data_IF_702736421684
#
_entry.id   IF_702736421684
#
_cell.length_a   1.000
_cell.length_b   1.000
_cell.length_c   1.000
_cell.angle_alpha   90.00
_cell.angle_beta   90.00
_cell.angle_gamma   90.00
#
_symmetry.space_group_name_H-M   'P 1'
#
loop_
_entity.id
_entity.type
_entity.pdbx_description
1 polymer ?
#
# COMPACT_ATOMS: atom_id res chain seq x y z
N UNK A 1 -3.36 -33.15 39.74
CA UNK A 1 -4.62 -34.08 39.67
C UNK A 1 -5.01 -34.42 38.23
N UNK A 2 -5.49 -35.84 37.97
CA UNK A 2 -5.82 -36.34 36.65
C UNK A 2 -7.13 -36.32 36.83
N UNK A 3 -8.04 -35.07 35.92
CA UNK A 3 -9.68 -35.60 35.88
C UNK A 3 -10.18 -37.13 35.47
N UNK A 4 -11.02 -37.45 36.25
CA UNK A 4 -11.51 -39.26 35.72
C UNK A 4 -12.04 -38.92 34.42
N UNK A 5 -11.97 -39.74 33.73
CA UNK A 5 -12.24 -39.90 32.34
C UNK A 5 -13.87 -39.93 32.20
N UNK A 6 -14.87 -39.26 31.74
CA UNK A 6 -15.83 -39.43 31.34
C UNK A 6 -16.82 -41.17 31.42
N UNK A 7 -17.67 -41.09 32.62
CA UNK A 7 -17.73 -42.34 32.91
C UNK A 7 -18.71 -43.20 31.81
N UNK A 8 -19.39 -42.65 30.54
CA UNK A 8 -19.63 -42.47 30.00
C UNK A 8 -19.37 -42.31 28.47
N UNK A 9 -18.49 -43.12 27.10
CA UNK A 9 -18.47 -42.38 25.97
C UNK A 9 -19.45 -40.65 25.54
N UNK A 10 -19.65 -39.94 26.19
CA UNK A 10 -20.04 -38.79 25.29
C UNK A 10 -20.44 -38.95 23.85
N UNK A 11 -21.45 -39.12 23.33
CA UNK A 11 -21.92 -38.89 22.03
C UNK A 11 -21.89 -37.78 21.33
N UNK A 12 -20.26 -37.29 21.14
CA UNK A 12 -20.13 -35.88 20.65
C UNK A 12 -19.96 -35.75 19.37
N UNK A 13 -20.39 -35.39 18.53
CA UNK A 13 -20.83 -34.84 16.99
C UNK A 13 -20.70 -35.62 16.22
N UNK A 14 -20.31 -35.83 14.81
CA UNK A 14 -19.87 -36.74 13.69
C UNK A 14 -18.82 -37.69 14.19
N UNK A 15 -19.19 -38.84 14.91
CA UNK A 15 -18.59 -39.60 15.82
C UNK A 15 -16.43 -39.94 15.07
N UNK A 16 -16.82 -39.76 13.69
CA UNK A 16 -15.38 -40.03 13.23
C UNK A 16 -14.55 -38.59 12.79
N UNK A 17 -14.87 -37.48 12.54
CA UNK A 17 -14.73 -36.15 12.31
C UNK A 17 -13.64 -35.96 13.53
N UNK A 18 -12.33 -35.08 13.73
CA UNK A 18 -12.12 -34.52 14.70
C UNK A 18 -11.04 -33.03 14.55
N UNK A 19 -11.74 -32.40 14.66
CA UNK A 19 -10.67 -31.32 13.41
C UNK A 19 -9.54 -30.84 14.73
N UNK A 20 -9.42 -31.15 15.66
CA UNK A 20 -8.68 -30.81 16.82
C UNK A 20 -6.89 -32.04 16.11
N UNK A 21 -7.22 -33.26 15.68
CA UNK A 21 -6.24 -33.91 15.09
C UNK A 21 -5.40 -33.52 14.49
N UNK A 22 -5.62 -32.09 13.43
CA UNK A 22 -4.56 -31.80 12.56
C UNK A 22 -3.88 -30.52 13.92
N UNK A 23 -4.57 -30.63 14.81
CA UNK A 23 -3.56 -29.28 15.72
C UNK A 23 -2.90 -29.40 16.72
N UNK A 24 -2.97 -30.89 17.51
CA UNK A 24 -2.33 -31.41 18.60
C UNK A 24 -1.19 -31.61 18.44
N UNK A 25 0.18 -31.39 17.85
CA UNK A 25 1.41 -30.89 18.08
C UNK A 25 1.52 -29.88 16.75
N UNK A 26 2.76 -28.86 17.01
CA UNK A 26 3.27 -27.74 15.99
C UNK A 26 3.85 -28.44 14.76
N UNK A 27 4.45 -29.68 14.53
CA UNK A 27 4.65 -30.12 13.48
C UNK A 27 3.52 -30.62 12.36
N UNK A 28 2.82 -31.53 12.97
CA UNK A 28 1.41 -31.27 12.31
C UNK A 28 0.61 -29.53 11.93
N UNK A 29 0.51 -29.20 12.76
CA UNK A 29 0.08 -27.86 12.21
C UNK A 29 1.18 -26.89 10.90
N UNK A 30 2.41 -27.19 11.24
CA UNK A 30 2.85 -26.98 10.10
C UNK A 30 2.92 -27.27 9.01
N UNK A 31 2.83 -28.58 8.42
CA UNK A 31 2.67 -29.56 7.68
C UNK A 31 1.29 -29.11 6.67
N UNK A 32 0.23 -28.86 8.19
CA UNK A 32 -1.11 -28.50 7.21
C UNK A 32 -1.35 -26.84 7.14
N UNK A 33 -0.50 -26.31 7.63
CA UNK A 33 -0.75 -24.42 7.37
C UNK A 33 -1.15 -24.38 5.73
N UNK A 34 -1.71 -23.30 5.30
CA UNK A 34 -2.59 -22.86 4.24
C UNK A 34 -1.77 -21.69 3.41
N UNK A 35 -1.17 -21.00 4.61
CA UNK A 35 -0.31 -19.94 4.08
C UNK A 35 0.96 -19.53 4.81
N UNK A 36 1.82 -19.05 4.44
CA UNK A 36 2.93 -18.16 5.05
C UNK A 36 3.02 -16.90 4.96
N UNK A 37 3.93 -16.19 5.30
CA UNK A 37 4.83 -14.88 4.78
C UNK A 37 6.15 -15.00 4.63
N UNK A 38 6.35 -14.07 3.56
CA UNK A 38 7.62 -14.59 2.98
C UNK A 38 8.26 -13.05 2.71
N UNK A 39 9.46 -12.84 3.13
CA UNK A 39 10.22 -11.32 3.08
C UNK A 39 9.57 -10.77 1.59
N UNK A 40 9.57 -11.51 0.33
CA UNK A 40 9.19 -10.98 -0.69
C UNK A 40 7.83 -10.91 -1.37
N UNK A 41 7.19 -10.84 -0.13
CA UNK A 41 5.02 -10.32 -0.05
C UNK A 41 5.63 -9.15 -0.18
N UNK A 42 6.34 -8.05 0.63
CA UNK A 42 6.51 -6.52 1.14
C UNK A 42 7.23 -5.93 0.17
N UNK A 43 6.27 -4.70 0.06
CA UNK A 43 6.64 -2.91 -0.62
C UNK A 43 6.45 -2.38 0.80
N UNK A 44 7.68 -2.01 0.84
CA UNK A 44 7.92 -1.03 1.55
C UNK A 44 7.44 0.28 1.98
N UNK A 45 6.71 1.07 1.98
CA UNK A 45 6.67 2.81 2.06
C UNK A 45 7.76 3.55 2.74
N UNK A 46 8.05 5.09 1.52
CA UNK A 46 9.30 5.41 2.02
C UNK A 46 8.57 6.80 2.27
N UNK A 47 8.34 7.77 2.95
CA UNK A 47 8.21 9.08 3.07
C UNK A 47 9.81 10.09 2.60
N UNK A 48 9.67 10.44 1.36
CA UNK A 48 10.82 11.18 0.93
C UNK A 48 10.99 12.42 0.72
N UNK A 49 11.58 14.03 1.91
CA UNK A 49 11.34 15.14 1.59
C UNK A 49 12.45 15.50 1.37
N UNK A 50 12.52 16.53 0.76
CA UNK A 50 13.56 18.07 -0.03
C UNK A 50 14.04 18.48 1.23
N UNK A 51 13.22 19.00 1.92
CA UNK A 51 14.15 19.82 3.26
C UNK A 51 14.56 18.78 4.12
N UNK A 52 15.11 19.01 4.99
CA UNK A 52 15.63 18.08 6.32
C UNK A 52 16.89 18.52 6.27
N UNK A 53 18.33 18.45 7.24
CA UNK A 53 19.11 17.99 7.29
C UNK A 53 19.03 16.37 8.20
N UNK A 54 18.19 15.90 9.02
CA UNK A 54 17.81 14.95 9.65
C UNK A 54 16.83 14.61 9.70
N UNK A 55 16.32 13.26 9.88
CA UNK A 55 15.67 12.12 9.76
C UNK A 55 14.67 13.20 10.87
N UNK A 56 12.63 12.93 9.91
CA UNK A 56 11.96 13.32 11.03
C UNK A 56 10.97 12.34 11.05
N UNK A 57 10.59 12.12 12.74
CA UNK A 57 9.90 11.73 13.69
C UNK A 57 8.66 11.73 13.11
N UNK A 58 7.92 10.82 12.75
CA UNK A 58 5.97 11.15 12.29
C UNK A 58 5.45 10.86 13.62
N UNK A 59 4.74 11.29 14.91
CA UNK A 59 4.23 11.19 15.56
C UNK A 59 3.58 9.90 16.13
N UNK A 60 2.59 10.69 14.63
CA UNK A 60 1.40 9.72 14.68
C UNK A 60 1.59 7.77 14.04
N UNK A 61 2.91 8.20 13.22
CA UNK A 61 3.71 6.67 12.97
C UNK A 61 5.03 6.03 13.95
N UNK A 62 4.53 5.60 14.90
CA UNK A 62 5.78 5.90 15.81
C UNK A 62 6.75 5.00 14.52
N UNK A 63 8.15 5.23 14.95
CA UNK A 63 9.49 4.14 14.22
C UNK A 63 9.22 4.41 12.64
N UNK A 64 8.55 5.21 12.02
CA UNK A 64 8.54 5.74 10.55
C UNK A 64 8.76 7.26 10.70
N UNK A 65 9.73 7.32 9.24
CA UNK A 65 10.21 8.47 9.39
C UNK A 65 10.06 9.68 8.04
N UNK A 66 10.18 10.67 8.40
CA UNK A 66 10.66 11.29 6.81
C UNK A 66 12.04 11.49 6.05
N UNK A 67 12.57 10.55 5.18
CA UNK A 67 14.31 10.45 4.85
C UNK A 67 13.90 11.50 4.27
N UNK A 68 15.11 12.30 4.35
CA UNK A 68 16.12 13.25 3.43
C UNK A 68 16.54 12.66 2.32
N UNK A 69 16.42 12.68 0.88
CA UNK A 69 17.03 12.73 -0.40
C UNK A 69 18.22 11.98 -0.26
N UNK A 70 19.24 12.62 0.85
CA UNK A 70 20.63 12.81 0.75
C UNK A 70 20.79 11.55 1.66
N UNK A 71 19.62 10.70 2.34
CA UNK A 71 20.32 9.83 3.53
C UNK A 71 18.93 8.60 2.81
N UNK A 72 18.59 8.99 1.50
CA UNK A 72 17.46 7.67 0.85
C UNK A 72 17.99 6.52 1.01
N UNK A 73 19.79 6.54 0.06
CA UNK A 73 20.37 5.20 0.04
C UNK A 73 20.83 4.52 0.96
N UNK A 74 21.28 5.18 2.01
CA UNK A 74 21.27 4.29 3.14
C UNK A 74 19.85 3.75 3.89
N UNK A 75 18.85 4.02 3.67
CA UNK A 75 17.76 3.71 4.15
C UNK A 75 17.30 2.54 3.07
N UNK A 76 17.22 2.45 1.72
CA UNK A 76 17.36 1.78 0.89
C UNK A 76 18.44 0.36 1.34
N UNK A 77 19.59 0.14 1.37
CA UNK A 77 20.25 -0.33 1.66
C UNK A 77 20.02 -1.15 3.19
N UNK A 78 19.60 -0.65 3.98
CA UNK A 78 18.98 -1.45 5.34
C UNK A 78 17.85 -2.84 4.65
N UNK A 79 17.05 -1.46 4.29
CA UNK A 79 15.78 -2.58 3.51
C UNK A 79 16.29 -3.48 2.65
N UNK A 80 17.09 -3.67 1.69
CA UNK A 80 18.02 -4.96 1.30
C UNK A 80 18.27 -5.98 2.02
N UNK A 81 19.13 -5.33 2.69
CA UNK A 81 19.23 -6.44 3.82
C UNK A 81 18.81 -7.04 4.59
N UNK A 82 16.94 -6.47 4.92
CA UNK A 82 16.45 -7.32 5.22
C UNK A 82 15.76 -8.41 4.40
N UNK A 83 15.94 -8.44 3.48
CA UNK A 83 15.60 -9.46 2.41
C UNK A 83 14.69 -8.60 1.43
N UNK A 84 14.15 -7.35 1.47
CA UNK A 84 12.82 -6.68 0.75
C UNK A 84 13.03 -5.79 -0.33
N UNK A 85 12.43 -6.39 -1.79
CA UNK A 85 13.45 -6.51 -2.71
C UNK A 85 12.13 -5.04 -3.36
N UNK A 86 11.58 -4.95 -3.21
CA UNK A 86 10.74 -3.54 -3.33
C UNK A 86 10.40 -2.51 -2.31
N UNK A 87 10.34 -1.02 -2.87
CA UNK A 87 9.61 -0.04 -2.15
C UNK A 87 8.95 0.75 -2.82
N UNK A 88 7.79 1.71 -2.02
CA UNK A 88 7.05 2.88 -2.60
C UNK A 88 7.22 3.66 -1.99
N UNK A 89 8.00 4.80 -3.10
CA UNK A 89 8.13 6.36 -2.71
C UNK A 89 6.48 7.02 -2.96
N UNK A 90 6.89 8.04 -1.63
CA UNK A 90 5.55 9.20 -1.18
C UNK A 90 6.38 10.13 -0.96
N UNK A 91 5.84 11.52 -1.53
CA UNK A 91 7.07 12.31 -1.52
C UNK A 91 5.93 13.50 0.02
N UNK A 92 7.46 14.02 0.18
CA UNK A 92 6.49 15.01 1.32
C UNK A 92 7.25 16.67 0.84
N UNK A 93 6.37 17.58 -0.06
CA UNK A 93 6.38 18.44 -0.68
C UNK A 93 6.68 19.58 -0.40
N UNK A 94 7.51 20.39 -0.07
CA UNK A 94 7.75 22.13 0.59
C UNK A 94 6.39 22.67 0.18
N UNK A 95 5.90 23.07 0.78
CA UNK A 95 4.19 23.73 0.70
C UNK A 95 4.47 25.30 -0.39
N UNK A 96 5.82 25.80 -0.35
CA UNK A 96 6.29 26.67 -1.54
C UNK A 96 6.15 26.34 -2.64
N UNK A 97 5.66 24.82 -3.31
CA UNK A 97 6.31 24.11 -4.45
C UNK A 97 4.90 23.77 -4.75
N UNK A 98 4.17 24.01 -3.62
CA UNK A 98 2.88 23.11 -4.59
C UNK A 98 1.83 24.50 -4.97
N UNK A 99 0.66 24.25 -5.83
CA UNK A 99 -0.07 24.68 -6.66
C UNK A 99 -1.48 24.54 -6.79
N UNK A 100 -2.29 25.06 -7.47
CA UNK A 100 -3.50 23.92 -7.17
C UNK A 100 -3.52 23.22 -8.41
N UNK A 101 -2.66 23.01 -9.27
CA UNK A 101 -3.21 21.86 -10.02
C UNK A 101 -2.02 20.92 -9.63
N UNK A 102 -0.92 21.19 -8.97
CA UNK A 102 -0.11 20.15 -8.41
C UNK A 102 1.19 20.26 -10.05
N UNK A 103 1.33 21.26 -10.40
CA UNK A 103 2.70 21.11 -11.68
C UNK A 103 3.51 20.34 -11.35
N UNK A 104 3.91 20.80 -10.30
CA UNK A 104 5.56 20.12 -9.62
C UNK A 104 5.48 18.44 -9.55
N UNK A 105 4.08 18.09 -9.26
CA UNK A 105 3.99 16.31 -9.90
C UNK A 105 5.05 16.01 -11.01
N UNK A 106 5.13 16.28 -12.10
CA UNK A 106 5.59 15.73 -13.55
C UNK A 106 6.85 16.80 -13.91
N UNK A 107 7.38 17.54 -12.89
CA UNK A 107 8.97 18.59 -12.95
C UNK A 107 10.00 17.50 -13.12
N UNK A 108 10.81 17.86 -14.31
CA UNK A 108 11.57 16.93 -14.58
C UNK A 108 12.97 16.79 -13.66
N UNK A 109 12.96 17.85 -12.62
CA UNK A 109 13.86 17.69 -11.49
C UNK A 109 13.07 17.85 -10.09
N UNK A 110 11.70 17.48 -10.04
CA UNK A 110 10.98 17.53 -8.82
C UNK A 110 11.51 16.09 -7.79
N UNK A 111 11.06 16.12 -6.60
CA UNK A 111 11.90 15.32 -5.57
C UNK A 111 11.72 13.68 -6.07
N UNK A 112 10.44 13.00 -6.39
CA UNK A 112 10.81 11.59 -6.74
C UNK A 112 11.49 11.15 -7.76
N UNK A 113 11.34 12.26 -9.36
CA UNK A 113 12.16 12.11 -10.51
C UNK A 113 13.67 11.45 -10.05
N UNK A 114 13.86 12.94 -9.62
CA UNK A 114 15.41 12.79 -9.08
C UNK A 114 15.89 11.06 -7.73
N UNK A 115 15.05 10.89 -6.94
CA UNK A 115 14.84 9.85 -5.90
C UNK A 115 15.30 8.77 -7.06
N UNK A 116 14.28 8.84 -8.02
CA UNK A 116 14.47 7.19 -8.58
C UNK A 116 15.30 7.16 -10.06
N UNK A 117 15.69 8.34 -10.05
CA UNK A 117 17.26 8.19 -11.27
C UNK A 117 18.74 8.03 -9.86
N UNK A 118 18.32 8.71 -8.78
CA UNK A 118 19.52 8.55 -7.43
C UNK A 118 19.43 6.56 -7.18
N UNK A 119 18.01 6.47 -6.96
CA UNK A 119 18.11 4.58 -6.63
C UNK A 119 18.69 4.11 -8.00
N UNK A 120 18.18 4.37 -9.15
CA UNK A 120 18.42 3.92 -10.52
C UNK A 120 19.91 3.41 -10.74
N UNK A 121 21.01 4.77 -10.35
CA UNK A 121 22.32 4.51 -10.63
C UNK A 121 23.19 3.97 -9.36
N UNK A 122 22.33 3.94 -8.14
CA UNK A 122 23.44 3.46 -7.12
C UNK A 122 22.89 1.74 -6.87
N UNK A 123 21.79 1.65 -6.61
CA UNK A 123 20.85 0.25 -6.04
C UNK A 123 19.88 -0.42 -7.31
N UNK A 124 20.38 0.05 -8.50
CA UNK A 124 19.44 -1.33 -9.30
C UNK A 124 18.23 -1.99 -9.33
N UNK A 125 18.88 -3.10 -8.92
CA UNK A 125 18.11 -4.11 -8.57
C UNK A 125 16.62 -3.73 -7.88
N UNK A 126 16.78 -3.08 -6.58
CA UNK A 126 15.44 -2.75 -5.41
C UNK A 126 14.41 -1.88 -6.83
N UNK A 127 13.13 -2.80 -6.67
CA UNK A 127 12.35 -2.41 -7.41
C UNK A 127 11.36 -1.09 -7.05
N UNK A 128 11.18 0.01 -7.40
CA UNK A 128 10.82 1.18 -6.94
C UNK A 128 8.87 1.28 -7.75
N UNK A 129 8.52 1.38 -6.87
CA UNK A 129 6.82 1.49 -7.10
C UNK A 129 6.60 3.21 -6.91
N UNK A 130 6.30 3.96 -7.97
CA UNK A 130 6.12 5.61 -7.69
C UNK A 130 4.35 5.51 -7.45
N UNK A 131 3.94 6.51 -6.33
CA UNK A 131 2.64 6.87 -6.46
C UNK A 131 2.20 7.80 -7.53
N UNK A 132 1.27 7.72 -7.93
CA UNK A 132 0.60 8.85 -9.22
C UNK A 132 -0.93 9.22 -8.84
N UNK A 133 -0.74 10.52 -8.22
CA UNK A 133 -1.97 10.90 -7.27
C UNK A 133 -1.00 12.42 -7.39
N UNK A 134 -1.73 13.65 -7.02
CA UNK A 134 -1.46 15.15 -7.12
C UNK A 134 -1.92 15.85 -5.99
N UNK A 135 -2.27 14.78 -4.46
CA UNK A 135 -2.60 15.19 -2.89
C UNK A 135 -1.58 15.95 -2.32
N UNK A 136 0.16 15.52 -2.91
CA UNK A 136 1.06 15.87 -2.04
C UNK A 136 1.74 16.73 -2.89
N UNK A 137 0.61 17.46 -4.17
CA UNK A 137 1.64 18.64 -4.78
C UNK A 137 0.62 19.86 -4.75
N UNK A 138 -0.93 19.37 -4.34
CA UNK A 138 -1.72 20.22 -4.50
C UNK A 138 -1.90 21.07 -3.22
N UNK A 139 -2.35 22.24 -3.35
CA UNK A 139 -2.23 23.38 -2.12
C UNK A 139 -3.31 22.97 -1.67
N UNK A 140 -4.63 22.53 -2.37
CA UNK A 140 -5.98 21.85 -1.93
C UNK A 140 -6.07 20.24 -0.60
N UNK A 141 -5.04 19.71 -1.54
CA UNK A 141 -4.55 18.30 -1.23
C UNK A 141 -5.63 17.10 -1.70
N UNK A 142 -6.62 17.29 -2.79
CA UNK A 142 -7.79 16.13 -3.26
C UNK A 142 -6.48 15.71 -4.53
N UNK A 143 -6.71 14.82 -4.77
CA UNK A 143 -5.86 14.32 -5.55
C UNK A 143 -5.88 14.31 -6.88
N UNK A 144 -6.91 15.09 -7.31
CA UNK A 144 -7.12 15.67 -8.58
C UNK A 144 -7.27 17.49 -8.57
N UNK A 145 -7.11 17.73 -10.06
CA UNK A 145 -7.25 18.76 -10.21
C UNK A 145 -8.99 19.64 -9.64
N UNK A 146 -8.82 20.69 -9.60
CA UNK A 146 -10.29 20.92 -9.06
C UNK A 146 -10.80 22.56 -9.62
N UNK A 147 -12.26 22.18 -9.58
CA UNK A 147 -12.91 23.27 -10.60
C UNK A 147 -13.26 24.52 -9.40
N UNK A 148 -13.86 25.75 -10.08
CA UNK A 148 -13.86 26.96 -8.78
C UNK A 148 -14.87 26.34 -7.63
N UNK A 149 -15.66 25.81 -7.86
CA UNK A 149 -16.76 25.44 -7.07
C UNK A 149 -15.77 24.01 -5.98
N UNK A 150 -14.65 23.35 -6.26
CA UNK A 150 -14.01 22.64 -5.49
C UNK A 150 -14.19 20.92 -5.82
N UNK A 151 -15.04 20.92 -6.90
CA UNK A 151 -15.27 19.19 -7.98
C UNK A 151 -13.86 19.21 -8.29
N UNK A 152 -13.65 17.49 -8.15
CA UNK A 152 -12.79 17.08 -8.59
C UNK A 152 -12.90 16.94 -9.88
N UNK A 153 -11.90 17.62 -11.11
CA UNK A 153 -12.25 17.37 -12.83
C UNK A 153 -12.04 16.27 -12.82
N UNK A 154 -12.25 15.17 -13.21
CA UNK A 154 -11.50 13.97 -14.24
C UNK A 154 -10.72 13.73 -15.22
N UNK A 155 -10.88 14.45 -16.29
CA UNK A 155 -10.09 14.16 -17.12
C UNK A 155 -9.08 15.07 -17.03
N UNK A 156 -9.12 15.79 -16.86
CA UNK A 156 -8.25 17.25 -16.33
C UNK A 156 -7.00 16.66 -16.04
N UNK A 157 -7.63 15.88 -14.61
CA UNK A 157 -6.84 15.13 -13.66
C UNK A 157 -5.83 13.86 -14.48
N UNK A 158 -6.37 13.08 -15.10
CA UNK A 158 -5.94 11.97 -15.72
C UNK A 158 -4.89 12.71 -16.91
N UNK A 159 -5.38 13.49 -17.78
CA UNK A 159 -4.35 13.97 -18.20
C UNK A 159 -3.31 14.38 -17.90
N UNK A 160 -3.33 14.98 -16.58
CA UNK A 160 -1.89 15.64 -15.37
C UNK A 160 -0.98 14.10 -14.85
N UNK A 161 -1.88 13.27 -14.40
CA UNK A 161 -1.51 11.56 -14.33
C UNK A 161 -0.68 11.13 -15.44
N UNK A 162 -0.72 11.04 -16.85
CA UNK A 162 -0.39 10.49 -17.60
C UNK A 162 0.92 11.70 -17.92
N UNK A 163 1.15 12.92 -17.42
CA UNK A 163 2.25 13.45 -17.45
C UNK A 163 2.60 13.01 -16.56
N UNK A 164 2.60 12.58 -15.31
CA UNK A 164 3.27 12.18 -14.44
C UNK A 164 4.01 10.86 -14.12
N UNK A 165 3.05 10.03 -14.55
CA UNK A 165 3.80 9.02 -15.26
C UNK A 165 4.69 8.54 -16.06
N UNK A 166 4.77 9.48 -17.13
CA UNK A 166 5.93 9.27 -18.04
C UNK A 166 7.20 9.88 -17.53
N UNK A 167 6.98 10.98 -16.64
CA UNK A 167 8.07 11.59 -16.17
C UNK A 167 9.03 10.86 -15.08
N UNK A 168 8.06 9.64 -14.87
CA UNK A 168 8.81 8.68 -14.05
C UNK A 168 9.56 7.09 -14.88
N UNK A 169 8.97 7.23 -15.70
CA UNK A 169 8.99 5.98 -16.29
C UNK A 169 10.16 6.61 -17.34
N UNK A 170 10.68 8.08 -17.70
CA UNK A 170 11.75 8.54 -17.99
C UNK A 170 12.76 8.37 -17.15
N UNK A 171 12.85 8.52 -15.67
CA UNK A 171 13.74 8.01 -14.84
C UNK A 171 13.88 6.65 -14.39
N UNK A 172 13.57 5.87 -14.81
CA UNK A 172 13.13 4.26 -14.37
C UNK A 172 12.71 3.94 -13.58
N UNK A 173 11.49 4.54 -13.31
CA UNK A 173 10.61 3.55 -12.10
C UNK A 173 10.24 2.20 -13.08
N UNK A 174 9.85 1.40 -11.76
CA UNK A 174 9.70 -0.31 -12.89
C UNK A 174 7.92 -0.34 -12.45
N UNK A 175 7.30 0.59 -11.72
CA UNK A 175 6.08 0.89 -11.79
C UNK A 175 5.20 2.17 -11.09
N UNK A 176 4.33 2.23 -11.77
CA UNK A 176 3.54 3.34 -11.61
C UNK A 176 2.22 3.10 -10.92
N UNK A 177 2.30 3.39 -9.81
CA UNK A 177 0.99 3.09 -8.86
C UNK A 177 -0.14 4.25 -8.73
N UNK A 178 -1.03 4.35 -9.73
CA UNK A 178 -2.55 5.46 -10.11
C UNK A 178 -2.93 5.28 -8.70
N UNK A 179 -3.18 6.22 -7.76
CA UNK A 179 -3.67 5.84 -6.05
C UNK A 179 -5.09 7.14 -6.05
N UNK A 180 -4.84 7.84 -7.53
CA UNK A 180 -6.11 8.90 -7.85
C UNK A 180 -7.90 8.66 -7.33
N UNK A 181 -7.95 7.07 -8.22
CA UNK A 181 -9.47 6.78 -8.24
C UNK A 181 -9.92 7.76 -8.63
N UNK A 182 -9.79 7.78 -10.27
CA UNK A 182 -10.42 8.80 -11.24
C UNK A 182 -11.13 7.59 -12.20
N UNK A 183 -11.57 7.40 -13.04
CA UNK A 183 -12.30 6.78 -13.97
C UNK A 183 -11.43 6.84 -15.00
N UNK A 184 -11.19 5.52 -15.65
CA UNK A 184 -10.28 5.55 -17.07
C UNK A 184 -9.00 6.20 -16.89
N UNK A 185 -8.50 6.40 -15.49
CA UNK A 185 -6.88 6.50 -15.56
C UNK A 185 -5.75 5.35 -15.57
N UNK A 186 -6.14 4.30 -15.83
CA UNK A 186 -5.57 3.23 -15.71
C UNK A 186 -4.76 3.21 -17.91
N UNK A 187 -6.26 2.90 -18.08
CA UNK A 187 -6.15 3.09 -19.78
C UNK A 187 -5.34 4.09 -19.94
N UNK A 188 -5.57 5.33 -19.49
CA UNK A 188 -5.01 6.48 -20.53
C UNK A 188 -3.59 6.16 -19.91
N UNK A 189 -3.51 6.12 -18.55
CA UNK A 189 -1.99 5.75 -18.57
C UNK A 189 -1.01 4.50 -19.25
N UNK A 190 -1.87 3.42 -19.42
CA UNK A 190 -1.07 2.29 -20.08
C UNK A 190 -1.01 2.95 -21.64
N UNK A 191 -1.99 3.78 -21.90
CA UNK A 191 -1.81 4.15 -23.84
C UNK A 191 -0.94 5.16 -23.35
N UNK A 192 -0.67 5.75 -22.79
CA UNK A 192 0.59 7.01 -22.71
C UNK A 192 1.81 6.34 -22.49
N UNK A 193 2.11 5.67 -21.74
CA UNK A 193 3.02 4.76 -21.45
C UNK A 193 3.88 3.85 -22.93
N UNK A 194 3.08 3.68 -23.25
CA UNK A 194 3.18 2.32 -24.57
C UNK A 194 3.06 3.25 -25.54
N UNK A 195 2.58 4.11 -25.99
CA UNK A 195 2.86 5.27 -26.89
C UNK A 195 4.30 5.80 -27.38
N UNK A 196 5.09 6.31 -26.10
CA UNK A 196 6.54 6.81 -25.69
C UNK A 196 7.35 5.77 -25.98
N UNK A 197 7.22 4.30 -25.47
CA UNK A 197 7.49 3.32 -25.86
C UNK A 197 8.62 2.48 -24.48
N UNK A 198 7.28 2.93 -23.83
CA UNK A 198 7.62 2.51 -22.04
C UNK A 198 7.04 1.77 -22.10
N UNK A 199 6.62 0.53 -22.55
CA UNK A 199 6.26 -0.79 -22.39
C UNK A 199 6.44 -2.10 -21.19
N UNK A 200 7.49 -1.39 -20.68
CA UNK A 200 8.14 -2.57 -19.37
C UNK A 200 7.98 -2.06 -18.46
N UNK A 201 6.80 -0.77 -18.59
CA UNK A 201 6.54 -0.14 -17.07
C UNK A 201 5.35 -0.47 -16.58
N UNK A 202 5.33 -1.23 -15.37
CA UNK A 202 4.26 -2.10 -14.83
C UNK A 202 3.02 -0.83 -14.45
N UNK A 203 2.06 -0.95 -14.46
CA UNK A 203 0.60 -1.12 -13.40
C UNK A 203 0.52 -1.09 -12.08
N UNK A 204 0.52 -0.44 -11.42
CA UNK A 204 0.11 -0.88 -9.35
C UNK A 204 -1.37 -0.06 -9.88
N UNK A 205 -2.52 -0.63 -10.27
CA UNK A 205 -3.50 0.24 -9.83
C UNK A 205 -4.11 0.65 -8.44
N UNK A 206 -4.86 1.18 -7.77
CA UNK A 206 -5.32 1.42 -6.63
C UNK A 206 -6.39 1.08 -6.90
N UNK A 207 -7.38 -0.48 -7.04
CA UNK A 207 -8.45 -0.09 -7.97
C UNK A 207 -9.62 0.07 -7.19
N UNK A 208 -9.82 -0.82 -5.73
CA UNK A 208 -10.48 -0.36 -4.58
C UNK A 208 -9.47 0.55 -3.99
N UNK A 209 -10.25 1.75 -3.59
CA UNK A 209 -9.20 2.50 -2.49
C UNK A 209 -10.17 3.25 -2.00
N UNK A 210 -10.94 3.07 -0.69
CA UNK A 210 -11.97 3.32 -0.23
C UNK A 210 -11.66 5.05 0.64
N UNK A 211 -12.81 5.87 0.87
CA UNK A 211 -13.62 6.81 1.36
C UNK A 211 -12.99 6.41 3.19
N UNK A 212 -11.76 6.23 3.87
CA UNK A 212 -11.39 5.56 5.12
C UNK A 212 -11.33 6.64 5.72
N UNK A 213 -11.59 6.54 7.31
CA UNK A 213 -10.91 7.20 8.21
C UNK A 213 -9.26 6.77 8.41
N UNK A 214 -8.94 5.52 8.31
CA UNK A 214 -7.89 5.31 8.31
C UNK A 214 -6.64 5.55 7.95
N UNK A 215 -6.30 6.30 7.26
CA UNK A 215 -5.73 7.25 6.58
C UNK A 215 -4.97 8.39 7.44
N UNK A 216 -5.71 8.51 8.44
CA UNK A 216 -5.36 10.16 9.44
C UNK A 216 -3.59 9.90 9.74
N UNK A 217 -3.09 9.19 9.91
CA UNK A 217 -1.39 9.13 10.11
C UNK A 217 -1.00 9.26 8.81
N UNK A 218 -1.36 9.13 7.64
CA UNK A 218 -0.37 8.75 6.50
C UNK A 218 -0.42 10.42 6.20
N UNK A 219 -1.55 11.05 6.15
CA UNK A 219 -1.78 12.80 6.04
C UNK A 219 -1.14 13.67 6.82
N UNK A 220 -0.70 12.94 8.20
CA UNK A 220 0.07 13.71 8.68
C UNK A 220 1.60 13.46 8.25
N UNK A 221 1.95 12.29 7.59
CA UNK A 221 3.25 11.82 7.25
C UNK A 221 3.39 12.68 6.26
N UNK A 222 2.83 13.38 5.02
CA UNK A 222 2.61 14.21 4.02
C UNK A 222 2.62 15.46 3.99
N UNK A 223 1.79 15.60 5.09
CA UNK A 223 1.48 17.14 5.26
C UNK A 223 0.97 18.05 3.93
N UNK A 224 -0.11 17.13 3.76
CA UNK A 224 -1.11 17.54 3.50
C UNK A 224 -1.95 18.73 4.38
N UNK A 225 -2.02 19.83 4.57
CA UNK A 225 -2.06 20.61 5.89
C UNK A 225 -2.94 20.77 5.59
N UNK A 226 -4.66 20.27 4.63
CA UNK A 226 -5.74 20.07 5.33
C UNK A 226 -6.24 18.55 5.66
N UNK A 227 -6.47 19.03 7.17
CA UNK A 227 -7.14 17.16 7.63
C UNK A 227 -8.51 16.61 7.04
N UNK A 228 -9.45 17.90 6.84
CA UNK A 228 -10.30 17.50 6.77
C UNK A 228 -10.92 17.52 5.03
N UNK A 229 -10.27 16.76 4.38
CA UNK A 229 -10.12 17.22 2.98
C UNK A 229 -11.83 15.30 2.65
N UNK A 230 -12.76 15.65 1.96
CA UNK A 230 -13.91 14.67 1.81
C UNK A 230 -12.99 14.42 0.13
N UNK A 231 -13.21 13.33 0.13
CA UNK A 231 -12.92 12.40 -0.85
C UNK A 231 -13.82 11.20 -1.78
N UNK A 232 -15.00 11.74 -1.24
CA UNK A 232 -16.07 10.30 -1.21
C UNK A 232 -16.73 10.63 -2.50
N UNK A 233 -16.58 11.86 -3.33
CA UNK A 233 -16.82 11.76 -4.62
C UNK A 233 -15.90 11.41 -6.02
N UNK A 234 -15.26 10.40 -5.58
CA UNK A 234 -14.01 9.45 -6.28
C UNK A 234 -13.56 8.55 -5.51
N UNK A 235 -13.42 8.44 -4.43
CA UNK A 235 -12.99 7.49 -3.62
C UNK A 235 -14.06 6.58 -3.35
N UNK A 236 -14.34 4.93 -2.85
CA UNK A 236 -15.29 4.63 -2.93
C UNK A 236 -15.81 4.82 -1.50
N UNK A 237 -17.45 4.25 -1.34
CA UNK A 237 -18.02 4.08 0.02
C UNK A 237 -17.70 2.91 0.70
N UNK A 238 -17.00 2.80 2.12
CA UNK A 238 -17.40 1.78 3.00
C UNK A 238 -18.02 0.79 2.48
N UNK A 239 -19.53 1.42 2.34
CA UNK A 239 -20.65 0.24 2.16
C UNK A 239 -20.63 -0.62 1.15
N UNK A 240 -19.92 -0.65 -0.09
CA UNK A 240 -20.08 -0.76 -1.31
C UNK A 240 -18.84 -2.21 -1.52
N UNK A 241 -19.16 -3.17 -1.33
CA UNK A 241 -18.71 -4.58 -2.06
C UNK A 241 -18.86 -4.48 -3.59
N UNK A 242 -20.04 -4.54 -4.04
CA UNK A 242 -20.11 -4.87 -5.46
C UNK A 242 -19.18 -4.19 -6.33
N UNK A 243 -19.66 -2.92 -5.84
CA UNK A 243 -18.85 -1.71 -6.32
C UNK A 243 -17.22 -2.04 -6.46
N UNK A 244 -16.48 -2.30 -5.64
CA UNK A 244 -15.00 -2.39 -5.03
C UNK A 244 -14.44 -3.75 -6.20
N UNK A 245 -15.66 -4.80 -6.16
CA UNK A 245 -15.21 -5.47 -7.40
C UNK A 245 -15.86 -5.31 -8.67
N UNK A 246 -16.26 -4.32 -8.96
CA UNK A 246 -16.70 -3.92 -10.59
C UNK A 246 -14.96 -2.55 -10.50
N UNK A 247 -15.06 -2.01 -9.72
CA UNK A 247 -13.50 -1.49 -10.06
C UNK A 247 -12.46 -2.06 -10.37
N UNK A 248 -11.96 -3.47 -9.87
CA UNK A 248 -11.32 -4.43 -9.76
C UNK A 248 -11.34 -4.73 -11.36
N UNK A 249 -12.19 -5.27 -11.76
CA UNK A 249 -12.38 -5.89 -13.11
C UNK A 249 -12.57 -5.02 -14.28
N UNK A 250 -12.65 -3.54 -13.95
CA UNK A 250 -12.90 -2.86 -15.04
C UNK A 250 -10.90 -2.32 -15.14
N UNK A 251 -10.36 -1.78 -14.02
CA UNK A 251 -8.43 -2.09 -14.11
C UNK A 251 -7.83 -3.03 -14.79
N UNK A 252 -8.10 -3.87 -14.48
CA UNK A 252 -7.76 -5.21 -15.37
C UNK A 252 -7.66 -5.06 -16.83
N UNK A 253 -9.19 -4.63 -17.16
CA UNK A 253 -9.40 -4.56 -18.22
C UNK A 253 -8.94 -3.16 -19.25
N UNK A 254 -8.65 -2.37 -18.35
CA UNK A 254 -7.80 -1.49 -18.77
C UNK A 254 -6.14 -1.17 -18.79
N UNK A 255 -6.01 -2.86 -18.03
CA UNK A 255 -4.19 -3.04 -18.22
C UNK A 255 -3.36 -2.97 -17.50
N UNK A 256 -4.17 -2.78 -15.66
CA UNK A 256 -3.08 -2.89 -15.24
C UNK A 256 -2.77 -4.35 -14.75
N UNK A 257 -1.64 -4.25 -13.96
CA UNK A 257 -0.21 -5.26 -14.45
C UNK A 257 -1.04 -6.11 -12.68
N UNK A 258 -1.05 -5.50 -11.80
CA UNK A 258 -1.33 -5.48 -10.53
C UNK A 258 -2.32 -4.64 -9.76
N UNK A 259 -3.52 -5.59 -9.30
CA UNK A 259 -4.64 -4.55 -8.63
C UNK A 259 -4.08 -4.06 -6.82
N UNK A 260 -4.90 -3.18 -6.53
CA UNK A 260 -5.01 -2.90 -5.06
C UNK A 260 -5.76 -2.71 -4.16
N UNK A 261 -6.39 -3.06 -3.37
CA UNK A 261 -7.18 -2.44 -2.36
C UNK A 261 -6.91 -2.02 -1.29
N UNK A 262 -7.12 -1.11 -0.87
CA UNK A 262 -6.74 -0.16 0.30
C UNK A 262 -7.82 0.53 0.76
N UNK A 263 -8.21 0.71 2.67
CA UNK A 263 -7.29 -0.14 3.09
C UNK A 263 -7.32 -1.93 2.78
N UNK A 264 -6.14 -2.50 4.16
CA UNK A 264 -6.37 -3.82 4.30
C UNK A 264 -7.11 -4.53 5.00
N UNK A 265 -6.43 -4.64 6.49
CA UNK A 265 -7.27 -5.02 7.28
C UNK A 265 -9.09 -5.03 7.39
N UNK A 266 -9.38 -3.48 7.46
CA UNK A 266 -11.13 -3.45 7.38
C UNK A 266 -11.71 -3.95 6.02
N UNK A 267 -11.15 -5.02 5.09
CA UNK A 267 -11.32 -5.02 3.51
C UNK A 267 -11.10 -6.26 2.97
N UNK A 268 -10.93 -7.31 4.34
CA UNK A 268 -10.13 -8.53 3.85
C UNK A 268 -11.40 -8.98 3.01
N UNK A 269 -12.57 -9.21 3.24
CA UNK A 269 -13.86 -9.39 2.04
C UNK A 269 -13.84 -8.88 0.88
N UNK A 270 -13.31 -7.50 0.90
CA UNK A 270 -13.62 -7.48 -0.67
C UNK A 270 -12.12 -8.22 -1.30
N UNK A 271 -10.88 -8.40 -0.62
CA UNK A 271 -9.75 -8.76 -1.06
C UNK A 271 -10.05 -10.84 -1.56
N UNK A 272 -11.04 -10.76 -0.70
CA UNK A 272 -11.36 -12.23 -0.95
C UNK A 272 -12.18 -12.23 -2.07
N UNK A 273 -13.52 -11.40 -2.16
CA UNK A 273 -13.91 -11.36 -2.87
C UNK A 273 -13.19 -11.22 -5.24
N UNK A 274 -12.62 -10.18 -4.90
CA UNK A 274 -11.69 -10.04 -6.11
C UNK A 274 -10.45 -10.73 -6.15
N UNK A 275 -9.97 -11.69 -5.42
CA UNK A 275 -9.13 -13.27 -5.55
C UNK A 275 -10.02 -14.30 -6.31
N UNK A 276 -11.39 -14.50 -6.51
CA UNK A 276 -12.03 -15.41 -6.87
C UNK A 276 -12.66 -15.12 -8.26
N UNK A 277 -11.82 -13.87 -8.64
CA UNK A 277 -12.10 -13.08 -9.84
C UNK A 277 -11.01 -12.62 -10.99
N UNK A 278 -9.77 -12.50 -9.63
CA UNK A 278 -8.97 -11.56 -10.56
C UNK A 278 -8.10 -13.02 -11.11
N UNK A 279 -7.77 -12.48 -12.97
CA UNK A 279 -6.73 -12.76 -13.78
C UNK A 279 -5.40 -12.50 -13.35
N UNK A 280 -4.70 -11.30 -12.41
CA UNK A 280 -3.49 -11.06 -12.19
C UNK A 280 -3.89 -10.75 -10.67
N UNK A 281 -2.09 -10.95 -9.76
CA UNK A 281 -2.05 -10.40 -8.64
C UNK A 281 -2.42 -9.48 -8.20
N UNK A 282 -2.97 -9.87 -6.36
CA UNK A 282 -3.69 -8.89 -5.74
C UNK A 282 -2.29 -8.22 -4.53
N UNK A 283 -2.56 -7.08 -4.80
CA UNK A 283 -2.02 -6.35 -3.80
C UNK A 283 -2.94 -5.53 -2.60
N UNK A 284 -2.39 -5.39 -1.13
CA UNK A 284 -3.01 -4.51 -0.26
C UNK A 284 -2.57 -4.17 0.53
N UNK A 285 -2.81 -3.07 0.84
CA UNK A 285 -2.00 -1.85 2.19
C UNK A 285 -2.36 -1.85 3.28
N UNK A 286 -1.95 -2.42 3.98
CA UNK A 286 -2.12 -2.33 5.35
C UNK A 286 -1.61 -0.94 5.50
N UNK A 287 -2.73 -0.02 5.94
CA UNK A 287 -2.70 1.23 6.15
C UNK A 287 -1.80 2.24 7.41
N UNK A 288 -1.47 3.29 7.40
CA UNK A 288 -1.31 3.80 8.35
C UNK A 288 -2.12 3.95 9.60
N UNK A 289 -3.26 4.26 9.57
CA UNK A 289 -4.32 3.66 10.93
C UNK A 289 -3.92 2.70 11.47
N UNK A 290 -3.89 1.13 10.37
CA UNK A 290 -3.61 -0.06 10.96
C UNK A 290 -2.41 0.14 11.90
N UNK A 291 -1.37 0.40 11.05
CA UNK A 291 0.05 0.33 11.57
C UNK A 291 0.11 0.45 12.79
N UNK A 292 -0.67 2.05 12.89
CA UNK A 292 0.12 2.95 14.40
C UNK A 292 -1.04 2.10 15.05
N UNK A 293 -2.62 1.70 14.94
CA UNK A 293 -3.16 0.89 15.65
C UNK A 293 -3.08 -0.07 16.46
N UNK A 294 -1.97 -1.26 16.06
CA UNK A 294 -1.21 -2.29 16.41
C UNK A 294 -0.16 -1.86 17.05
N UNK A 295 0.58 -0.41 16.44
CA UNK A 295 2.07 -0.26 17.32
C UNK A 295 1.64 0.63 18.70
N UNK A 296 0.49 1.52 18.73
CA UNK A 296 0.16 2.03 19.59
C UNK A 296 -0.63 0.88 21.17
N UNK A 297 -1.10 0.10 20.38
CA UNK A 297 -1.78 -0.81 21.52
C UNK A 297 -0.59 -2.14 21.53
N UNK A 298 0.30 -1.97 21.21
CA UNK A 298 1.28 -3.31 21.56
C UNK A 298 2.41 -2.10 22.98
N UNK A 299 2.91 -1.12 22.53
CA UNK A 299 3.51 0.08 23.34
C UNK A 299 3.22 0.08 24.63
N UNK A 300 1.68 0.12 24.40
CA UNK A 300 0.47 0.28 25.69
C UNK A 300 0.15 -0.83 26.69
N UNK A 301 1.38 -2.05 26.21
CA UNK A 301 1.13 -4.07 26.87
C UNK A 301 -0.65 -4.42 26.37
N UNK A 302 -1.23 -3.91 25.24
CA UNK A 302 -2.27 -4.19 25.50
C UNK A 302 -2.58 -5.46 24.29
N UNK A 303 -1.53 -5.68 23.85
CA UNK A 303 -1.22 -6.76 23.10
C UNK A 303 -0.05 -7.64 22.39
N UNK A 304 0.64 -8.41 22.67
CA UNK A 304 1.41 -9.03 21.98
C UNK A 304 2.51 -8.73 20.58
N UNK A 305 3.03 -7.74 20.15
CA UNK A 305 3.36 -6.76 18.78
C UNK A 305 3.82 -8.17 17.86
N UNK A 306 4.41 -8.83 18.31
CA UNK A 306 4.60 -10.35 17.48
C UNK A 306 3.63 -11.01 17.02
N UNK A 307 2.88 -11.29 18.18
CA UNK A 307 1.46 -12.10 17.28
C UNK A 307 0.80 -11.77 16.89
N UNK A 308 0.18 -10.14 17.29
CA UNK A 308 -0.89 -9.07 16.58
C UNK A 308 -0.45 -9.09 15.28
N UNK A 309 1.13 -8.77 14.98
CA UNK A 309 1.48 -8.26 13.67
C UNK A 309 1.49 -9.24 12.28
N UNK A 310 1.97 -10.44 13.25
CA UNK A 310 2.02 -11.70 12.18
C UNK A 310 0.59 -12.11 12.11
N UNK A 311 -0.35 -12.44 13.06
CA UNK A 311 -1.71 -12.44 12.42
C UNK A 311 -2.45 -11.57 11.79
N UNK A 312 -2.15 -10.33 11.83
CA UNK A 312 -2.98 -9.26 10.55
C UNK A 312 -2.42 -9.75 9.62
N UNK A 313 -0.70 -9.98 9.25
CA UNK A 313 -0.51 -10.00 8.08
C UNK A 313 -1.04 -11.17 7.26
N UNK A 314 -0.94 -12.21 8.09
CA UNK A 314 -1.14 -13.75 7.64
C UNK A 314 -2.49 -13.53 7.07
N UNK A 315 -3.74 -12.87 7.58
CA UNK A 315 -5.14 -12.87 7.33
C UNK A 315 -5.31 -12.28 5.86
N UNK A 316 -4.19 -10.97 5.68
CA UNK A 316 -4.00 -10.53 4.56
C UNK A 316 -4.01 -11.49 3.40
N UNK A 317 -2.49 -12.60 3.50
CA UNK A 317 -2.47 -13.64 2.62
C UNK A 317 -3.54 -14.38 2.77
N UNK A 318 -4.14 -15.08 3.39
CA UNK A 318 -5.11 -15.78 3.77
C UNK A 318 -6.34 -15.14 3.10
N UNK A 319 -6.76 -14.08 2.94
CA UNK A 319 -7.78 -13.17 2.46
C UNK A 319 -7.20 -13.41 0.88
N UNK A 320 -6.24 -13.62 0.05
CA UNK A 320 -5.77 -13.79 -0.94
C UNK A 320 -4.59 -12.65 -2.03
N UNK A 321 -3.93 -12.11 -1.26
CA UNK A 321 -2.91 -10.93 -1.35
C UNK A 321 -1.85 -11.65 -1.85
N UNK A 322 -1.38 -11.18 -3.01
CA UNK A 322 0.22 -11.70 -3.38
C UNK A 322 0.81 -11.08 -2.89
N UNK A 323 0.57 -9.54 -2.61
CA UNK A 323 1.65 -8.55 -2.31
C UNK A 323 1.18 -7.49 -1.18
N UNK A 324 1.86 -7.02 0.04
CA UNK A 324 1.60 -6.65 1.17
C UNK A 324 2.27 -5.32 1.10
N UNK A 325 1.60 -4.02 0.68
CA UNK A 325 2.09 -2.94 1.37
C UNK A 325 1.75 -2.64 2.60
N UNK A 326 3.18 -2.45 3.49
CA UNK A 326 2.92 -1.82 4.85
C UNK A 326 4.49 -1.26 4.99
N UNK A 327 4.15 -0.76 6.82
CA UNK A 327 5.02 0.28 7.34
C UNK A 327 5.86 -0.96 8.16
N UNK A 328 5.06 -2.39 8.66
CA UNK A 328 5.57 -3.08 9.20
C UNK A 328 6.86 -3.74 8.78
N UNK A 329 7.01 -3.80 7.55
CA UNK A 329 7.52 -4.69 6.85
C UNK A 329 9.16 -5.01 6.80
N UNK A 330 9.81 -4.13 7.02
CA UNK A 330 11.43 -3.70 7.72
C UNK A 330 11.61 -4.55 9.14
N UNK A 331 10.17 -4.38 10.23
CA UNK A 331 9.98 -4.94 11.54
C UNK A 331 10.00 -6.35 11.24
N UNK A 332 8.85 -6.58 10.75
CA UNK A 332 8.74 -8.15 10.34
C UNK A 332 10.28 -9.04 9.68
N UNK A 333 10.41 -8.84 8.71
CA UNK A 333 11.72 -9.06 8.23
C UNK A 333 12.52 -9.24 9.25
N UNK A 334 12.75 -8.69 9.78
CA UNK A 334 13.88 -8.36 10.88
C UNK A 334 13.73 -9.59 12.39
N UNK A 335 12.22 -9.33 12.44
CA UNK A 335 11.96 -10.22 14.19
C UNK A 335 11.07 -11.26 13.89
N UNK A 336 10.58 -11.57 13.03
CA UNK A 336 9.65 -12.47 12.51
C UNK A 336 10.14 -13.38 11.03
N UNK A 337 10.81 -12.72 10.34
CA UNK A 337 11.10 -13.90 9.10
C UNK A 337 12.78 -14.01 8.90
#
# INVERSE_FOLDING_TARGET
MTLPRPANKLNIGNSHIRMRRLRTNPNIRSLVEEHCLHRSDFIYPIFISEKGTSIYEIPSLPGIHRIPLQDLINEIKEIKELGIKSIMLFPVIDSSLKDSIGSVAYHPDGLIQRAIRLIKETIPEILIFADIALDPYTTHGHDGITDDKGYVLNDETVAALCKQSLSYAACGVDFVCPSDMMDGRVAAIRAALDQEGQTAIGILAYSAKFASAFYGPFRDAIATGARNIDKKTYQLSPNNSREAVREAILDISEGADIIMIKPGLPYLDIVAQVKQKSEVPIAVYQVSGEYSMLKIAAQNNIIDEHKAVYESLIAMKRAGADIIISYYAKWVCKNLL
#
